data_IF_865952996340
#
_entry.id   IF_865952996340
#
_cell.length_a   1.000
_cell.length_b   1.000
_cell.length_c   1.000
_cell.angle_alpha   90.00
_cell.angle_beta   90.00
_cell.angle_gamma   90.00
#
_symmetry.space_group_name_H-M   'P 1'
#
loop_
_entity.id
_entity.type
_entity.pdbx_description
1 polymer ?
#
# COMPACT_ATOMS: atom_id res chain seq x y z
N UNK A 1 8.01 -51.58 29.07
CA UNK A 1 6.71 -51.68 28.88
C UNK A 1 5.64 -50.98 29.49
N UNK A 2 5.42 -49.69 29.14
CA UNK A 2 3.89 -49.24 29.99
C UNK A 2 3.84 -47.75 28.55
N UNK A 3 2.79 -48.27 27.58
CA UNK A 3 2.43 -47.28 26.69
C UNK A 3 1.43 -46.86 27.50
N UNK A 4 1.20 -45.27 27.36
CA UNK A 4 0.29 -44.57 28.01
C UNK A 4 -0.67 -43.65 26.74
N UNK A 5 -1.20 -44.31 26.26
CA UNK A 5 -2.38 -43.92 25.38
C UNK A 5 -3.11 -42.77 25.43
N UNK A 6 -2.58 -41.70 25.66
CA UNK A 6 -3.60 -40.58 25.84
C UNK A 6 -4.66 -40.52 24.83
N UNK A 7 -5.59 -40.40 25.15
CA UNK A 7 -6.94 -40.03 23.84
C UNK A 7 -7.01 -38.38 23.46
N UNK A 8 -6.84 -38.59 21.81
CA UNK A 8 -6.86 -37.33 21.77
C UNK A 8 -7.97 -36.69 21.49
N UNK A 9 -8.62 -35.51 22.89
CA UNK A 9 -9.30 -34.83 22.53
C UNK A 9 -9.18 -33.77 21.68
N UNK A 10 -9.66 -33.99 20.60
CA UNK A 10 -10.26 -32.77 19.80
C UNK A 10 -10.78 -31.92 20.27
N UNK A 11 -9.85 -30.86 20.58
CA UNK A 11 -10.48 -29.30 21.04
C UNK A 11 -10.39 -28.43 19.39
N UNK A 12 -11.87 -28.48 18.58
CA UNK A 12 -11.98 -27.74 17.52
C UNK A 12 -12.11 -26.43 18.53
N UNK A 13 -11.22 -25.98 18.73
CA UNK A 13 -11.55 -24.60 19.19
C UNK A 13 -11.30 -23.69 18.07
N UNK A 14 -12.41 -23.31 17.12
CA UNK A 14 -13.06 -22.30 16.32
C UNK A 14 -11.85 -21.37 16.60
N UNK A 15 -10.99 -21.07 15.63
CA UNK A 15 -10.67 -19.48 15.37
C UNK A 15 -11.89 -18.72 14.90
N UNK A 16 -11.99 -18.12 16.11
CA UNK A 16 -12.86 -16.83 15.75
C UNK A 16 -11.93 -16.06 15.77
N UNK A 17 -11.60 -15.70 14.61
CA UNK A 17 -11.11 -14.14 13.88
C UNK A 17 -11.87 -13.28 14.23
N UNK A 18 -11.45 -11.86 14.99
CA UNK A 18 -12.21 -10.97 15.23
C UNK A 18 -12.89 -10.95 13.92
N UNK A 19 -14.71 -10.70 14.32
CA UNK A 19 -15.60 -10.31 12.88
C UNK A 19 -14.77 -9.30 12.30
N UNK A 20 -14.66 -9.60 10.65
CA UNK A 20 -14.22 -8.87 9.74
C UNK A 20 -15.84 -8.88 9.54
N UNK A 21 -16.22 -7.78 9.49
CA UNK A 21 -17.10 -7.66 7.82
C UNK A 21 -16.51 -7.37 6.83
N UNK A 22 -16.19 -8.99 6.56
CA UNK A 22 -15.80 -9.21 5.13
C UNK A 22 -16.96 -8.96 4.37
N UNK A 23 -17.05 -8.28 3.26
CA UNK A 23 -17.30 -8.20 1.61
C UNK A 23 -16.47 -6.46 1.63
N UNK A 24 -15.21 -6.85 1.01
CA UNK A 24 -15.17 -7.18 -0.72
C UNK A 24 -13.86 -7.51 -1.02
N UNK A 25 -14.04 -9.05 -1.75
CA UNK A 25 -12.86 -8.82 -2.62
C UNK A 25 -13.39 -9.21 -3.80
N UNK A 26 -12.59 -8.98 -5.07
CA UNK A 26 -11.31 -9.33 -5.25
C UNK A 26 -10.24 -7.85 -5.95
N UNK A 27 -9.01 -8.59 -5.40
CA UNK A 27 -8.35 -7.81 -6.66
C UNK A 27 -8.12 -8.31 -8.02
N UNK A 28 -7.91 -7.49 -8.70
CA UNK A 28 -7.79 -7.55 -10.15
C UNK A 28 -7.21 -5.95 -10.72
N UNK A 29 -6.47 -5.70 -11.69
CA UNK A 29 -5.14 -5.43 -11.89
C UNK A 29 -4.67 -3.64 -11.45
N UNK A 30 -4.22 -3.42 -11.01
CA UNK A 30 -3.63 -1.99 -10.98
C UNK A 30 -3.08 -1.57 -9.53
N UNK A 31 -1.76 -1.09 -9.12
CA UNK A 31 -1.42 -1.49 -7.96
C UNK A 31 -1.28 -0.31 -6.79
N UNK A 32 -2.58 0.61 -6.97
CA UNK A 32 -2.55 1.59 -6.39
C UNK A 32 -4.25 2.39 -5.94
N UNK A 33 -4.47 3.32 -4.96
CA UNK A 33 -5.49 3.68 -4.75
C UNK A 33 -6.25 4.51 -5.74
N UNK A 34 -5.02 5.04 -6.54
CA UNK A 34 -5.39 6.04 -7.91
C UNK A 34 -5.57 5.46 -9.24
N UNK A 35 -4.76 4.15 -9.22
CA UNK A 35 -5.73 2.88 -10.18
C UNK A 35 -6.62 2.61 -9.83
N UNK A 36 -6.65 2.06 -8.64
CA UNK A 36 -8.44 1.43 -8.43
C UNK A 36 -9.20 2.68 -8.50
N UNK A 37 -9.32 3.94 -8.53
CA UNK A 37 -10.05 4.64 -8.50
C UNK A 37 -10.40 4.99 -10.32
N UNK A 38 -9.34 5.13 -10.95
CA UNK A 38 -9.35 5.08 -12.46
C UNK A 38 -9.92 3.81 -13.06
N UNK A 39 -9.55 3.01 -12.52
CA UNK A 39 -10.18 1.40 -13.36
C UNK A 39 -11.62 1.67 -12.86
N UNK A 40 -12.32 1.87 -11.76
CA UNK A 40 -13.88 1.88 -11.29
C UNK A 40 -14.71 3.15 -11.91
N UNK A 41 -13.58 4.08 -12.39
CA UNK A 41 -14.78 4.52 -12.91
C UNK A 41 -14.72 5.08 -14.93
N UNK A 42 -13.71 3.74 -15.29
CA UNK A 42 -13.60 3.70 -16.62
C UNK A 42 -14.73 2.20 -16.49
N UNK A 43 -15.55 1.90 -15.12
CA UNK A 43 -16.34 0.34 -15.81
C UNK A 43 -17.62 1.48 -15.98
N UNK A 44 -18.35 3.35 -15.68
CA UNK A 44 -19.00 3.82 -16.09
C UNK A 44 -19.13 4.42 -17.06
N UNK A 45 -18.06 4.20 -18.50
CA UNK A 45 -17.98 4.74 -19.66
C UNK A 45 -19.36 4.29 -20.40
N UNK A 46 -20.21 5.66 -20.43
CA UNK A 46 -21.62 5.39 -21.58
C UNK A 46 -22.30 5.29 -21.02
N UNK A 47 -22.29 5.43 -19.16
CA UNK A 47 -23.50 5.87 -18.80
C UNK A 47 -23.95 7.01 -18.78
N UNK A 48 -25.34 6.91 -19.18
CA UNK A 48 -26.38 8.25 -19.59
C UNK A 48 -25.72 9.68 -19.08
N UNK A 49 -25.61 11.09 -18.85
CA UNK A 49 -26.02 11.97 -18.14
C UNK A 49 -27.34 11.94 -17.11
N UNK A 50 -27.73 12.12 -15.76
CA UNK A 50 -28.48 12.40 -15.15
C UNK A 50 -28.02 13.41 -13.43
N UNK A 51 -28.74 14.56 -13.82
CA UNK A 51 -28.62 15.45 -12.90
C UNK A 51 -28.91 14.51 -11.31
N UNK A 52 -27.92 14.78 -10.46
CA UNK A 52 -28.30 14.12 -8.74
C UNK A 52 -28.24 12.52 -8.89
N UNK A 53 -27.86 12.02 -10.30
CA UNK A 53 -27.80 10.06 -10.19
C UNK A 53 -26.33 9.97 -9.88
N UNK A 54 -26.13 8.58 -9.52
CA UNK A 54 -25.09 8.31 -8.88
C UNK A 54 -24.99 6.19 -9.46
N UNK A 55 -25.89 6.13 -10.30
CA UNK A 55 -26.33 4.88 -10.51
C UNK A 55 -26.34 4.74 -12.02
N UNK A 56 -25.65 3.09 -12.95
CA UNK A 56 -25.86 2.82 -13.74
C UNK A 56 -26.98 3.23 -14.85
N UNK A 57 -28.33 3.97 -14.10
CA UNK A 57 -29.32 4.08 -14.73
C UNK A 57 -29.38 5.84 -15.43
N UNK A 58 -27.58 6.15 -14.81
CA UNK A 58 -27.81 8.01 -15.07
C UNK A 58 -26.61 8.08 -13.88
N UNK A 59 -26.14 9.03 -14.57
CA UNK A 59 -24.81 10.02 -13.14
C UNK A 59 -24.67 11.49 -13.67
N UNK A 60 -24.15 11.84 -12.64
CA UNK A 60 -23.86 13.55 -12.90
C UNK A 60 -22.08 13.24 -12.94
N UNK A 61 -22.14 14.56 -12.95
CA UNK A 61 -20.09 14.31 -12.71
C UNK A 61 -19.70 14.04 -11.59
N UNK A 62 -20.21 14.92 -9.99
CA UNK A 62 -20.05 14.17 -9.21
C UNK A 62 -20.54 13.05 -8.27
N UNK A 63 -21.47 12.69 -8.93
CA UNK A 63 -21.97 11.44 -8.73
C UNK A 63 -21.12 9.95 -9.42
N UNK A 64 -20.57 10.34 -10.83
CA UNK A 64 -19.33 9.50 -11.20
C UNK A 64 -18.11 9.29 -10.26
N UNK A 65 -17.29 10.62 -9.59
CA UNK A 65 -16.48 10.58 -8.96
C UNK A 65 -16.86 9.79 -7.52
N UNK A 66 -18.08 10.53 -6.87
CA UNK A 66 -18.52 9.72 -5.65
C UNK A 66 -18.86 8.20 -6.03
N UNK A 67 -19.10 7.59 -6.74
CA UNK A 67 -18.91 5.78 -7.20
C UNK A 67 -18.13 5.69 -7.14
N UNK A 68 -17.21 6.21 -8.02
CA UNK A 68 -15.76 5.38 -8.10
C UNK A 68 -15.27 5.16 -7.13
N UNK A 69 -15.05 6.74 -6.11
CA UNK A 69 -14.47 6.90 -4.95
C UNK A 69 -14.71 5.86 -3.94
N UNK A 70 -15.83 5.51 -4.03
CA UNK A 70 -16.47 4.46 -3.04
C UNK A 70 -16.28 3.21 -3.64
N UNK A 71 -16.40 3.00 -4.88
CA UNK A 71 -16.04 1.30 -5.12
C UNK A 71 -15.01 0.99 -5.36
N UNK A 72 -13.72 1.75 -5.92
CA UNK A 72 -12.72 1.60 -6.42
C UNK A 72 -11.89 1.66 -4.82
N UNK A 73 -10.97 2.96 -4.15
CA UNK A 73 -10.43 3.29 -3.32
C UNK A 73 -11.01 2.98 -2.06
N UNK A 74 -12.29 2.84 -1.40
CA UNK A 74 -12.78 2.91 -0.66
C UNK A 74 -13.26 3.78 0.09
N UNK A 75 -13.10 5.68 -0.44
CA UNK A 75 -12.78 6.77 0.00
C UNK A 75 -14.48 7.28 0.07
N UNK A 76 -14.93 7.62 1.41
CA UNK A 76 -15.67 8.40 1.68
C UNK A 76 -15.61 9.98 0.98
N UNK A 77 -16.78 10.19 0.22
CA UNK A 77 -16.25 11.96 -0.36
C UNK A 77 -17.40 12.60 -0.67
N UNK A 78 -17.90 14.25 -0.43
CA UNK A 78 -18.86 14.67 -0.49
C UNK A 78 -19.16 14.43 -1.58
N UNK A 79 -20.62 14.62 -1.96
CA UNK A 79 -21.36 14.37 -3.19
C UNK A 79 -21.62 15.33 -4.11
N UNK A 80 -21.20 16.62 -3.78
CA UNK A 80 -21.13 17.84 -4.85
C UNK A 80 -20.04 18.73 -4.87
N UNK A 81 -20.15 18.90 -6.45
CA UNK A 81 -18.71 19.50 -6.83
C UNK A 81 -18.14 20.67 -5.87
N UNK A 82 -19.35 21.85 -5.07
CA UNK A 82 -18.67 22.56 -4.32
C UNK A 82 -18.59 21.83 -3.05
N UNK A 83 -18.69 20.83 -2.47
CA UNK A 83 -18.29 20.72 -1.11
C UNK A 83 -16.91 19.93 -1.74
N UNK A 84 -16.78 19.44 -2.88
CA UNK A 84 -15.26 18.76 -3.87
C UNK A 84 -14.15 19.73 -3.49
N UNK A 85 -14.93 20.39 -4.08
CA UNK A 85 -13.82 22.04 -4.79
C UNK A 85 -13.00 22.60 -3.50
N UNK A 86 -13.93 22.95 -2.53
CA UNK A 86 -13.24 23.39 -1.21
C UNK A 86 -12.74 22.37 -0.37
N UNK A 87 -12.25 21.26 -0.64
CA UNK A 87 -11.92 20.17 0.21
C UNK A 87 -10.61 19.73 -0.28
N UNK A 88 -10.65 19.29 -1.51
CA UNK A 88 -9.41 18.95 -2.42
C UNK A 88 -8.46 19.51 -2.26
N UNK A 89 -7.36 19.28 -1.86
CA UNK A 89 -5.86 19.50 -2.05
C UNK A 89 -5.68 20.10 -3.24
N UNK A 90 -5.28 21.27 -3.10
CA UNK A 90 -4.86 22.15 -4.49
C UNK A 90 -3.64 21.04 -5.15
N UNK A 91 -3.70 20.92 -6.25
CA UNK A 91 -2.21 20.34 -7.03
C UNK A 91 -1.90 20.98 -8.26
N UNK A 92 -0.50 21.92 -8.26
CA UNK A 92 -0.07 22.64 -9.51
C UNK A 92 -0.14 21.96 -10.52
N UNK A 93 -0.17 22.45 -11.84
CA UNK A 93 -0.72 22.42 -13.01
C UNK A 93 0.72 21.35 -13.61
N UNK A 94 1.66 21.85 -13.28
CA UNK A 94 2.94 20.92 -13.54
C UNK A 94 2.74 19.49 -12.93
N UNK A 95 1.96 19.17 -12.08
CA UNK A 95 1.88 18.27 -10.71
C UNK A 95 1.17 17.21 -10.76
N UNK A 96 0.44 17.43 -12.03
CA UNK A 96 -1.20 16.27 -11.16
C UNK A 96 -0.85 15.48 -12.50
N UNK A 97 -1.11 14.48 -11.26
CA UNK A 97 -1.47 13.01 -11.42
C UNK A 97 -2.51 12.21 -11.81
N UNK A 98 -2.58 10.61 -12.57
CA UNK A 98 -3.99 10.22 -12.91
C UNK A 98 -4.86 10.06 -11.79
N UNK A 99 -5.78 10.12 -11.40
CA UNK A 99 -6.66 10.08 -10.03
C UNK A 99 -6.61 11.39 -9.44
N UNK A 100 -6.26 12.54 -9.95
CA UNK A 100 -6.91 13.78 -9.48
C UNK A 100 -7.74 14.51 -9.86
N UNK A 101 -8.10 15.35 -9.03
CA UNK A 101 -9.84 15.75 -9.82
C UNK A 101 -9.47 16.96 -10.56
N UNK A 102 -9.99 17.35 -11.76
CA UNK A 102 -9.95 18.41 -12.31
C UNK A 102 -11.36 19.47 -12.32
N UNK A 103 -11.55 20.00 -11.56
CA UNK A 103 -12.62 21.41 -11.58
C UNK A 103 -12.52 22.39 -12.59
N UNK A 104 -13.75 22.59 -12.69
CA UNK A 104 -14.47 23.01 -13.62
C UNK A 104 -15.48 24.29 -13.82
N UNK A 105 -15.33 25.92 -14.27
CA UNK A 105 -16.73 26.26 -13.86
C UNK A 105 -17.05 26.82 -15.96
N UNK A 106 -18.33 26.09 -15.70
CA UNK A 106 -19.43 26.25 -16.75
C UNK A 106 -20.44 26.49 -16.42
N UNK A 107 -20.81 27.47 -15.33
CA UNK A 107 -21.88 27.87 -15.11
C UNK A 107 -21.98 29.07 -13.92
N UNK A 108 -20.53 29.45 -14.49
CA UNK A 108 -20.19 31.10 -13.24
C UNK A 108 -19.54 30.40 -11.95
N UNK A 109 -19.44 29.24 -11.30
CA UNK A 109 -19.18 28.73 -9.99
C UNK A 109 -18.39 27.67 -10.39
N UNK A 110 -17.11 26.97 -9.80
CA UNK A 110 -17.28 25.94 -9.82
C UNK A 110 -18.48 24.88 -9.55
N UNK A 111 -18.25 24.52 -10.96
CA UNK A 111 -20.10 23.52 -11.02
C UNK A 111 -19.72 22.45 -11.64
N UNK A 112 -18.75 22.10 -11.90
CA UNK A 112 -17.78 20.41 -12.95
C UNK A 112 -17.08 19.99 -12.66
N UNK A 113 -17.01 18.39 -12.58
CA UNK A 113 -15.82 17.82 -11.95
C UNK A 113 -15.31 17.26 -12.88
N UNK A 114 -13.92 16.61 -13.46
CA UNK A 114 -13.78 15.23 -13.91
C UNK A 114 -12.60 14.49 -12.86
N UNK A 115 -12.05 13.24 -13.52
CA UNK A 115 -11.02 12.74 -12.90
C UNK A 115 -9.83 12.75 -13.86
N UNK A 116 -8.94 13.00 -13.75
CA UNK A 116 -7.60 12.91 -14.90
C UNK A 116 -7.08 11.76 -15.05
N UNK A 117 -6.79 11.27 -15.93
CA UNK A 117 -6.50 9.73 -16.87
C UNK A 117 -4.71 10.24 -17.00
N UNK A 118 -4.33 11.51 -16.97
CA UNK A 118 -2.67 11.88 -17.67
C UNK A 118 -3.00 12.04 -19.24
N UNK A 119 -1.87 12.69 -19.89
CA UNK A 119 -1.75 13.17 -20.70
C UNK A 119 -2.92 14.02 -21.38
N UNK A 120 -3.35 14.89 -20.66
CA UNK A 120 -4.46 16.18 -20.82
C UNK A 120 -5.82 15.36 -20.84
N UNK A 121 -5.84 14.13 -20.30
CA UNK A 121 -7.31 13.38 -20.52
C UNK A 121 -8.14 13.09 -19.46
N UNK A 122 -9.51 13.33 -19.47
CA UNK A 122 -10.16 12.73 -18.08
C UNK A 122 -11.28 12.53 -18.65
N UNK A 123 -11.69 11.42 -17.59
CA UNK A 123 -13.30 10.99 -17.13
C UNK A 123 -14.09 11.70 -16.51
N UNK A 124 -15.31 12.14 -17.29
CA UNK A 124 -16.48 13.32 -16.39
C UNK A 124 -17.71 12.49 -17.54
N UNK A 125 -18.81 13.01 -16.23
CA UNK A 125 -20.11 12.51 -16.88
C UNK A 125 -20.74 13.93 -17.65
N UNK A 126 -20.65 14.17 -19.10
CA UNK A 126 -21.57 15.27 -19.37
C UNK A 126 -22.56 15.86 -20.16
N UNK A 127 -23.19 16.58 -19.88
CA UNK A 127 -24.69 16.68 -19.64
C UNK A 127 -24.85 17.13 -21.41
N UNK A 128 -23.92 17.78 -21.91
CA UNK A 128 -24.59 18.51 -23.33
C UNK A 128 -23.13 18.68 -23.61
N UNK A 129 -23.95 18.59 -25.52
CA UNK A 129 -22.15 18.57 -26.08
C UNK A 129 -22.51 17.33 -27.22
N UNK A 130 -21.40 17.29 -28.20
CA UNK A 130 -21.38 16.20 -28.95
C UNK A 130 -21.62 14.67 -28.45
N UNK A 131 -20.93 14.62 -27.41
CA UNK A 131 -20.94 13.95 -27.04
C UNK A 131 -21.30 13.23 -25.30
N UNK A 132 -22.59 13.03 -24.70
CA UNK A 132 -23.01 13.21 -23.75
C UNK A 132 -23.13 12.16 -22.75
N UNK A 133 -23.15 11.88 -21.40
CA UNK A 133 -22.68 10.60 -20.04
C UNK A 133 -21.69 10.50 -19.96
N UNK A 134 -21.66 9.55 -19.32
CA UNK A 134 -19.84 9.71 -19.18
C UNK A 134 -18.89 9.22 -20.33
N UNK A 135 -18.11 10.37 -20.50
CA UNK A 135 -16.97 10.67 -21.35
C UNK A 135 -15.57 10.15 -21.43
N UNK A 136 -14.39 10.45 -21.91
CA UNK A 136 -13.42 11.15 -21.55
C UNK A 136 -13.18 12.03 -23.28
N UNK A 137 -12.81 12.93 -22.35
CA UNK A 137 -12.14 14.70 -22.81
C UNK A 137 -10.82 14.89 -22.73
N UNK A 138 -10.54 16.15 -23.29
CA UNK A 138 -8.91 16.06 -23.46
C UNK A 138 -9.18 17.88 -22.90
N UNK A 139 -8.27 18.09 -22.38
CA UNK A 139 -8.50 19.22 -21.77
C UNK A 139 -7.58 20.73 -22.64
N UNK A 140 -7.44 20.01 -23.90
CA UNK A 140 -7.23 21.00 -24.94
C UNK A 140 -8.16 21.06 -25.78
N UNK A 141 -9.16 20.44 -25.70
CA UNK A 141 -10.34 21.10 -26.41
C UNK A 141 -10.77 22.43 -25.88
N UNK A 142 -11.11 23.29 -26.52
CA UNK A 142 -11.44 24.55 -26.40
C UNK A 142 -12.21 24.65 -25.45
N UNK A 143 -13.50 24.04 -25.23
CA UNK A 143 -14.48 24.23 -24.12
C UNK A 143 -13.53 24.21 -22.58
N UNK A 144 -13.13 22.82 -22.99
CA UNK A 144 -12.83 22.38 -21.08
C UNK A 144 -11.18 23.51 -20.83
N UNK A 145 -10.17 23.70 -22.59
CA UNK A 145 -9.19 24.37 -21.81
C UNK A 145 -9.56 25.47 -21.35
N UNK A 146 -11.19 26.45 -21.88
CA UNK A 146 -11.56 27.92 -20.93
C UNK A 146 -11.90 27.63 -19.90
N UNK A 147 -13.01 26.71 -19.95
CA UNK A 147 -13.63 26.48 -18.15
C UNK A 147 -12.63 25.76 -17.38
N UNK A 148 -11.83 25.12 -17.62
CA UNK A 148 -10.70 24.59 -16.53
C UNK A 148 -10.50 25.88 -15.09
N UNK A 149 -10.22 25.54 -13.98
CA UNK A 149 -9.52 26.24 -13.33
C UNK A 149 -8.36 25.60 -12.51
N UNK A 150 -8.77 24.57 -11.57
CA UNK A 150 -7.74 24.15 -11.31
C UNK A 150 -7.86 22.57 -10.99
N UNK A 151 -7.22 21.58 -10.59
CA UNK A 151 -6.81 20.58 -10.10
C UNK A 151 -6.67 20.50 -8.52
N UNK A 152 -7.13 19.15 -8.03
CA UNK A 152 -7.12 19.16 -6.67
C UNK A 152 -6.69 17.45 -6.59
N UNK A 153 -6.21 16.75 -5.07
CA UNK A 153 -6.40 15.96 -5.25
C UNK A 153 -7.22 15.27 -4.31
N UNK A 154 -8.41 14.13 -4.07
CA UNK A 154 -8.50 13.42 -3.38
C UNK A 154 -7.92 12.08 -2.20
N UNK A 155 -6.49 12.02 -2.88
CA UNK A 155 -5.98 10.72 -2.85
C UNK A 155 -4.29 10.81 -1.67
N UNK A 156 -4.45 12.41 -2.02
CA UNK A 156 -3.37 12.15 -1.21
C UNK A 156 -3.37 12.60 0.18
N UNK A 157 -4.11 12.11 0.98
CA UNK A 157 -3.94 11.90 2.13
C UNK A 157 -3.72 9.99 2.77
N UNK A 158 -2.30 10.26 3.42
CA UNK A 158 -1.96 9.36 4.13
C UNK A 158 -3.11 8.03 4.20
N UNK A 159 -2.23 6.86 3.54
CA UNK A 159 -3.16 5.52 3.44
C UNK A 159 -4.44 5.23 4.75
N UNK A 160 -5.94 5.91 5.26
CA UNK A 160 -6.30 5.69 6.44
C UNK A 160 -6.62 6.57 7.21
N UNK A 161 -6.39 7.90 6.78
CA UNK A 161 -6.64 8.49 7.16
C UNK A 161 -8.13 9.07 6.32
N UNK A 162 -9.42 9.05 7.03
CA UNK A 162 -10.61 9.23 6.79
C UNK A 162 -10.47 10.71 6.47
N UNK A 163 -11.42 11.50 5.42
CA UNK A 163 -11.53 12.73 4.96
C UNK A 163 -11.80 13.33 6.14
N UNK A 164 -11.45 14.90 6.98
CA UNK A 164 -10.82 15.36 7.81
C UNK A 164 -12.64 15.81 8.37
N UNK A 165 -13.59 15.54 9.32
CA UNK A 165 -14.77 15.85 9.81
C UNK A 165 -14.38 17.43 10.04
N UNK A 166 -15.32 18.66 9.78
CA UNK A 166 -15.26 19.57 10.14
C UNK A 166 -15.52 19.73 11.65
N UNK A 167 -15.18 19.05 12.82
CA UNK A 167 -15.05 18.99 14.02
C UNK A 167 -13.54 18.58 14.55
N UNK A 168 -12.88 18.45 13.51
CA UNK A 168 -10.95 17.76 13.65
C UNK A 168 -10.03 19.56 13.40
N UNK A 169 -10.84 20.65 12.98
CA UNK A 169 -10.41 21.81 12.47
C UNK A 169 -10.69 22.83 13.68
N UNK A 170 -9.93 22.36 15.07
CA UNK A 170 -9.80 23.23 15.84
C UNK A 170 -8.17 23.89 16.46
N UNK A 171 -7.81 24.94 15.89
CA UNK A 171 -7.24 25.76 16.39
C UNK A 171 -5.61 24.87 16.65
N UNK A 172 -4.23 25.14 15.34
CA UNK A 172 -3.51 26.51 15.05
C UNK A 172 -2.85 26.26 14.34
N UNK A 173 -2.98 27.51 13.36
CA UNK A 173 -1.75 27.61 12.04
C UNK A 173 -0.56 27.53 12.66
N UNK A 174 0.48 26.70 12.11
CA UNK A 174 2.17 27.02 12.23
C UNK A 174 2.41 26.70 10.66
N UNK A 175 2.41 27.41 9.75
CA UNK A 175 3.34 27.04 8.67
C UNK A 175 4.69 26.70 9.21
N UNK A 176 4.89 25.68 8.69
CA UNK A 176 6.22 24.93 8.49
C UNK A 176 5.79 24.52 6.81
N UNK A 177 6.02 24.56 6.35
CA UNK A 177 6.84 23.97 4.44
C UNK A 177 7.02 22.52 5.12
N UNK A 178 7.15 21.19 4.78
CA UNK A 178 7.79 20.11 5.14
C UNK A 178 8.67 20.39 3.60
N UNK A 179 10.03 20.07 3.70
CA UNK A 179 11.12 20.55 2.53
C UNK A 179 10.54 20.19 1.84
N UNK A 180 10.69 20.98 0.37
CA UNK A 180 10.42 20.45 -1.32
C UNK A 180 11.69 19.23 -0.93
N UNK A 181 10.69 18.28 -1.88
CA UNK A 181 11.38 16.82 -1.67
C UNK A 181 12.97 16.51 -2.33
N UNK A 182 13.70 16.54 -1.47
CA UNK A 182 15.22 16.73 -1.73
C UNK A 182 15.74 15.66 -2.90
N UNK A 183 15.37 15.31 -3.15
CA UNK A 183 15.67 14.70 -4.39
C UNK A 183 14.78 14.45 -5.27
N UNK A 184 14.61 15.34 -6.51
CA UNK A 184 14.15 15.02 -7.85
C UNK A 184 15.17 15.02 -8.72
N UNK A 185 15.83 13.79 -8.18
CA UNK A 185 17.42 12.79 -8.54
C UNK A 185 16.82 11.64 -9.02
N UNK A 186 17.76 11.62 -10.31
CA UNK A 186 17.31 10.60 -11.46
C UNK A 186 16.74 9.41 -11.01
N UNK A 187 17.30 8.69 -10.01
CA UNK A 187 17.24 7.11 -9.64
C UNK A 187 16.58 6.78 -8.23
N UNK A 188 15.36 6.42 -8.33
CA UNK A 188 14.19 6.06 -7.43
C UNK A 188 14.58 4.57 -6.96
N UNK A 189 15.23 4.76 -5.91
CA UNK A 189 15.77 3.95 -4.82
C UNK A 189 15.67 3.41 -3.59
N UNK A 190 15.08 3.10 -2.72
CA UNK A 190 14.22 3.43 -1.71
C UNK A 190 15.77 1.90 -0.61
N UNK A 191 16.30 2.35 0.59
CA UNK A 191 16.68 1.91 2.07
C UNK A 191 15.94 1.31 2.31
N UNK A 192 15.14 0.25 3.06
CA UNK A 192 15.03 -0.26 3.96
C UNK A 192 15.67 -1.05 5.49
N UNK A 193 15.80 -0.27 6.56
CA UNK A 193 16.18 -0.82 7.71
C UNK A 193 15.50 -1.28 8.80
N UNK A 194 15.50 -3.21 8.49
CA UNK A 194 14.48 -3.45 10.23
C UNK A 194 15.23 -4.29 10.90
N UNK A 195 15.09 -4.20 12.20
CA UNK A 195 15.38 -4.77 13.50
C UNK A 195 14.03 -5.36 14.20
N UNK A 196 14.36 -6.11 14.56
CA UNK A 196 13.21 -7.22 14.78
C UNK A 196 13.73 -8.31 15.95
N UNK A 197 12.64 -9.36 16.71
CA UNK A 197 12.53 -10.25 16.92
C UNK A 197 12.09 -11.34 16.83
N UNK A 198 12.87 -12.45 16.60
CA UNK A 198 12.69 -13.99 16.07
C UNK A 198 12.19 -14.75 17.35
N UNK A 199 10.80 -15.42 16.89
CA UNK A 199 9.67 -16.18 17.39
C UNK A 199 9.00 -17.33 17.10
N UNK A 200 8.65 -18.19 17.90
CA UNK A 200 8.01 -19.24 17.54
C UNK A 200 6.69 -19.49 18.13
N UNK A 201 5.31 -20.09 17.44
CA UNK A 201 4.18 -20.71 18.02
C UNK A 201 4.26 -22.05 18.33
N UNK A 202 4.92 -22.21 18.81
CA UNK A 202 5.18 -23.89 19.37
C UNK A 202 5.01 -24.00 20.68
N UNK A 203 3.71 -24.33 21.32
CA UNK A 203 3.40 -24.70 22.40
C UNK A 203 4.24 -25.64 23.25
N UNK A 204 4.87 -24.46 24.41
CA UNK A 204 5.37 -25.37 25.75
C UNK A 204 6.74 -25.18 25.42
N UNK A 205 7.59 -24.05 24.53
CA UNK A 205 8.68 -23.76 24.64
C UNK A 205 8.52 -21.90 24.90
N UNK A 206 9.78 -21.27 25.15
CA UNK A 206 10.14 -19.90 25.45
C UNK A 206 9.77 -19.63 24.15
N UNK A 207 9.15 -18.41 23.85
CA UNK A 207 8.17 -18.01 22.51
C UNK A 207 9.43 -17.43 21.77
N UNK A 208 10.12 -16.25 21.84
CA UNK A 208 10.91 -15.70 21.71
C UNK A 208 12.52 -16.78 21.95
N UNK A 209 12.85 -17.25 20.51
CA UNK A 209 13.94 -17.08 19.68
C UNK A 209 15.52 -16.60 19.70
N UNK A 210 15.05 -15.01 19.28
CA UNK A 210 16.22 -13.95 19.12
C UNK A 210 16.04 -13.22 18.38
N UNK A 211 16.70 -12.38 17.77
CA UNK A 211 16.52 -11.25 16.50
C UNK A 211 17.79 -11.24 15.86
N UNK A 212 17.13 -10.46 14.83
CA UNK A 212 17.79 -10.18 13.68
C UNK A 212 17.38 -8.60 13.31
N UNK A 213 19.03 -8.47 12.59
CA UNK A 213 18.81 -6.80 12.45
C UNK A 213 19.08 -7.12 10.33
N UNK A 214 18.64 -6.24 9.47
CA UNK A 214 18.61 -6.90 8.04
C UNK A 214 18.27 -5.44 7.19
N UNK A 215 19.19 -4.92 6.14
CA UNK A 215 19.07 -4.02 5.64
C UNK A 215 18.76 -4.24 3.85
N UNK A 216 17.93 -3.62 3.35
CA UNK A 216 17.46 -3.83 1.79
C UNK A 216 17.27 -2.89 1.08
N UNK A 217 17.90 -2.50 -0.45
CA UNK A 217 18.14 -1.35 -1.12
C UNK A 217 16.80 -2.28 -2.66
N UNK A 218 15.86 -1.47 -2.67
CA UNK A 218 15.17 -1.48 -3.61
C UNK A 218 15.03 -0.58 -4.81
N UNK A 219 14.92 -0.74 -5.77
CA UNK A 219 14.45 -0.01 -6.87
C UNK A 219 12.94 0.41 -7.16
N UNK A 220 12.21 1.53 -7.16
CA UNK A 220 10.88 1.89 -6.65
C UNK A 220 10.31 3.29 -7.93
N UNK A 221 10.93 3.50 -8.68
CA UNK A 221 10.62 4.18 -9.64
C UNK A 221 9.91 3.62 -11.00
N UNK A 222 8.30 3.96 -10.84
CA UNK A 222 7.78 3.64 -12.18
C UNK A 222 7.51 1.99 -12.27
N UNK A 223 7.76 1.21 -10.71
CA UNK A 223 7.45 -0.26 -11.10
C UNK A 223 6.47 -0.87 -10.18
N UNK A 224 5.40 -1.63 -10.92
CA UNK A 224 4.77 -2.36 -9.99
C UNK A 224 4.90 -3.10 -9.25
N UNK A 225 6.30 -3.70 -9.01
CA UNK A 225 6.91 -4.92 -7.78
C UNK A 225 7.90 -4.01 -7.85
N UNK A 226 9.07 -3.92 -6.93
CA UNK A 226 10.06 -3.36 -6.45
C UNK A 226 11.19 -4.53 -6.34
N UNK A 227 12.20 -4.69 -7.47
CA UNK A 227 13.18 -5.70 -6.94
C UNK A 227 14.36 -5.43 -5.89
N UNK A 228 14.68 -6.04 -4.85
CA UNK A 228 15.27 -5.49 -4.07
C UNK A 228 16.81 -6.64 -3.74
N UNK A 229 17.74 -5.82 -2.99
CA UNK A 229 18.49 -7.15 -2.64
C UNK A 229 19.18 -6.41 -1.24
N UNK A 230 19.48 -7.18 -0.21
CA UNK A 230 19.15 -6.88 0.86
C UNK A 230 20.54 -8.31 1.81
N UNK A 231 21.18 -7.79 2.97
CA UNK A 231 21.87 -8.35 3.20
C UNK A 231 21.59 -8.07 5.15
N UNK A 232 21.67 -9.13 5.59
CA UNK A 232 21.16 -9.29 7.48
C UNK A 232 21.90 -9.79 8.83
N UNK A 233 21.69 -9.47 9.84
CA UNK A 233 22.40 -10.62 11.04
C UNK A 233 20.86 -11.22 11.33
N UNK A 234 21.03 -12.41 11.48
CA UNK A 234 19.92 -13.38 12.82
C UNK A 234 20.86 -14.15 12.96
N UNK A 235 20.33 -13.76 14.88
CA UNK A 235 20.84 -14.62 15.60
C UNK A 235 19.92 -15.32 16.35
N UNK A 236 19.91 -16.89 16.59
CA UNK A 236 18.68 -17.39 17.07
C UNK A 236 19.65 -18.61 18.22
N UNK A 237 19.14 -18.47 19.09
CA UNK A 237 18.98 -18.72 20.63
C UNK A 237 18.49 -20.32 20.51
N UNK A 238 17.65 -20.66 19.67
CA UNK A 238 17.26 -22.15 19.78
C UNK A 238 17.77 -23.19 19.13
N UNK A 239 18.89 -22.76 17.62
CA UNK A 239 19.85 -23.41 17.34
C UNK A 239 20.79 -23.07 17.20
N UNK A 240 21.22 -21.77 18.41
CA UNK A 240 22.64 -21.84 18.68
C UNK A 240 22.99 -20.93 17.46
N UNK A 241 22.55 -20.85 16.72
CA UNK A 241 23.51 -19.95 15.52
C UNK A 241 23.44 -18.57 15.24
N UNK A 242 24.15 -18.22 14.99
CA UNK A 242 24.65 -16.81 13.81
C UNK A 242 24.73 -16.81 12.83
N UNK A 243 24.24 -15.87 11.96
CA UNK A 243 23.90 -16.02 10.41
C UNK A 243 23.59 -14.43 10.32
N UNK A 244 23.92 -14.56 8.20
CA UNK A 244 24.27 -13.64 7.59
C UNK A 244 23.18 -14.06 6.27
N UNK A 245 21.90 -13.80 6.59
CA UNK A 245 21.17 -13.72 5.06
C UNK A 245 21.45 -13.01 3.92
N UNK A 246 21.61 -13.20 2.68
CA UNK A 246 21.72 -12.64 2.04
C UNK A 246 20.49 -13.05 1.01
N UNK A 247 19.21 -11.62 0.56
CA UNK A 247 18.37 -12.32 -0.06
C UNK A 247 18.29 -11.37 -1.63
N UNK A 248 17.65 -11.70 -2.32
CA UNK A 248 16.76 -10.91 -3.44
C UNK A 248 15.73 -10.81 -3.18
N UNK A 249 14.49 -10.03 -3.45
CA UNK A 249 13.55 -10.25 -2.70
C UNK A 249 12.62 -9.00 -3.64
N UNK A 250 10.95 -9.25 -4.14
CA UNK A 250 10.26 -8.19 -4.44
C UNK A 250 9.19 -8.09 -3.59
N UNK A 251 9.00 -6.88 -3.81
CA UNK A 251 8.43 -5.47 -2.65
C UNK A 251 7.31 -5.23 -3.12
N UNK A 252 6.06 -5.24 -3.00
CA UNK A 252 4.68 -4.44 -3.65
C UNK A 252 4.42 -3.20 -2.73
N UNK A 253 3.77 -2.36 -3.63
CA UNK A 253 3.12 -0.76 -3.02
C UNK A 253 2.48 -1.31 -1.36
N UNK A 254 1.90 -2.28 -1.80
CA UNK A 254 1.35 -3.14 -0.68
C UNK A 254 1.61 -2.91 0.91
N UNK A 255 3.27 -2.98 0.80
CA UNK A 255 3.89 -3.73 2.16
C UNK A 255 4.06 -5.01 2.30
N UNK A 256 3.70 -5.72 1.04
CA UNK A 256 3.87 -7.08 0.78
C UNK A 256 5.37 -7.43 -0.06
N UNK A 257 6.29 -8.24 1.01
CA UNK A 257 7.65 -9.18 0.69
C UNK A 257 7.56 -9.98 -0.35
N UNK A 258 8.25 -10.85 -1.17
CA UNK A 258 8.67 -12.32 -1.11
C UNK A 258 10.24 -12.07 -1.22
N UNK A 259 11.27 -13.15 -0.55
CA UNK A 259 12.23 -12.97 -0.25
C UNK A 259 12.89 -14.31 -0.41
N UNK A 260 14.32 -14.60 -1.18
CA UNK A 260 14.28 -15.74 -1.69
C UNK A 260 16.43 -15.41 -1.32
N UNK A 261 17.02 -16.39 -0.69
CA UNK A 261 18.37 -16.02 -0.05
C UNK A 261 19.38 -16.99 0.27
N UNK A 262 20.28 -16.45 0.22
CA UNK A 262 21.34 -17.47 0.91
C UNK A 262 21.39 -16.99 2.66
N UNK A 263 22.04 -18.15 3.08
CA UNK A 263 22.39 -18.11 4.21
C UNK A 263 23.57 -18.38 4.65
N UNK A 264 24.72 -17.32 6.04
CA UNK A 264 26.06 -18.14 6.06
C UNK A 264 25.96 -17.98 7.39
N UNK A 265 26.17 -19.43 8.41
CA UNK A 265 25.90 -19.79 9.56
C UNK A 265 27.94 -18.85 9.84
N UNK A 266 27.91 -18.44 11.33
CA UNK A 266 29.27 -18.43 11.59
C UNK A 266 29.62 -18.94 12.73
N UNK A 267 28.26 -19.05 13.59
CA UNK A 267 28.01 -20.51 14.38
C UNK A 267 27.07 -20.97 14.50
N UNK A 268 27.16 -22.11 14.83
CA UNK A 268 26.44 -23.15 13.97
C UNK A 268 26.73 -24.07 15.43
N UNK A 269 25.54 -24.73 15.63
CA UNK A 269 25.78 -26.31 16.34
C UNK A 269 26.23 -27.44 15.26
N UNK A 270 26.57 -28.44 16.28
CA UNK A 270 27.32 -29.85 15.02
C UNK A 270 26.72 -30.00 13.92
N UNK A 271 24.92 -29.46 14.31
CA UNK A 271 24.21 -30.06 13.07
C UNK A 271 24.21 -29.20 12.09
N UNK A 272 24.65 -27.82 12.01
CA UNK A 272 24.44 -27.03 11.48
C UNK A 272 25.79 -26.70 10.36
N UNK A 273 25.39 -26.38 9.22
CA UNK A 273 26.63 -26.38 8.25
C UNK A 273 27.22 -25.25 8.00
N UNK A 274 28.00 -24.62 7.80
CA UNK A 274 28.79 -23.31 8.01
C UNK A 274 29.12 -22.85 6.20
N UNK A 275 29.20 -23.74 5.31
CA UNK A 275 29.24 -23.42 4.19
C UNK A 275 27.86 -22.46 3.75
N UNK A 276 28.03 -21.99 2.33
CA UNK A 276 26.63 -21.04 2.10
C UNK A 276 25.78 -21.77 1.34
N UNK A 277 24.26 -21.71 1.76
CA UNK A 277 23.49 -22.63 1.13
C UNK A 277 22.34 -21.72 0.56
N UNK A 278 22.04 -22.68 -0.65
CA UNK A 278 20.81 -22.27 -1.51
C UNK A 278 19.80 -22.95 -1.74
N UNK A 279 18.64 -22.98 -1.46
CA UNK A 279 18.00 -21.85 -0.84
C UNK A 279 18.17 -21.91 1.04
N UNK A 280 19.16 -20.78 1.44
CA UNK A 280 19.28 -20.56 2.65
C UNK A 280 18.24 -20.50 3.34
N UNK A 281 17.87 -19.36 2.82
CA UNK A 281 16.12 -19.07 3.49
C UNK A 281 14.98 -18.19 2.57
N UNK A 282 13.75 -18.32 2.43
CA UNK A 282 12.78 -17.96 1.80
C UNK A 282 11.42 -17.62 2.64
N UNK A 283 10.51 -16.60 2.19
CA UNK A 283 10.12 -16.05 3.18
C UNK A 283 9.21 -15.21 2.48
N UNK A 284 7.85 -14.64 3.53
CA UNK A 284 7.29 -13.58 3.11
C UNK A 284 7.08 -12.47 4.34
N UNK A 285 7.04 -11.43 4.08
CA UNK A 285 6.85 -10.43 4.94
C UNK A 285 5.95 -9.07 4.66
N UNK A 286 5.66 -8.83 5.59
CA UNK A 286 4.57 -7.39 5.55
C UNK A 286 5.11 -6.08 6.08
N UNK A 287 4.70 -4.94 5.73
CA UNK A 287 5.59 -3.87 6.45
C UNK A 287 3.68 -2.94 6.42
N UNK A 288 3.42 -2.43 7.59
CA UNK A 288 2.21 -1.18 7.78
C UNK A 288 3.02 -0.44 7.25
N UNK A 289 1.78 0.56 7.32
CA UNK A 289 2.07 1.91 6.44
C UNK A 289 2.75 2.69 7.49
N UNK A 290 3.51 3.48 6.87
CA UNK A 290 4.78 4.54 7.73
C UNK A 290 3.83 5.55 8.94
N UNK A 291 3.90 5.30 10.20
CA UNK A 291 4.15 6.15 10.94
C UNK A 291 5.17 6.97 10.94
N UNK A 292 4.92 8.47 11.23
CA UNK A 292 5.96 9.51 11.26
C UNK A 292 6.58 9.41 12.42
N UNK A 293 7.65 9.39 12.96
CA UNK A 293 8.79 9.68 14.35
C UNK A 293 9.53 10.10 13.94
N UNK A 294 9.73 11.60 14.79
CA UNK A 294 11.42 11.94 14.48
C UNK A 294 11.59 12.54 12.98
N UNK A 295 10.55 12.79 12.15
CA UNK A 295 10.77 12.87 10.44
C UNK A 295 11.14 11.94 9.77
N UNK A 296 11.15 10.49 10.47
CA UNK A 296 11.82 9.18 9.87
C UNK A 296 10.08 8.36 9.34
N UNK A 297 10.20 7.84 8.74
CA UNK A 297 9.05 7.05 8.09
C UNK A 297 9.30 5.30 8.42
N UNK A 298 8.60 4.90 9.77
CA UNK A 298 8.76 3.90 10.39
C UNK A 298 7.62 2.71 10.14
N UNK A 299 8.08 1.83 9.78
CA UNK A 299 7.17 0.84 9.81
C UNK A 299 7.20 -0.15 10.37
N UNK A 300 5.69 -0.93 10.95
CA UNK A 300 5.58 -2.26 12.08
C UNK A 300 6.08 -3.22 10.87
N UNK A 301 6.95 -4.20 11.30
CA UNK A 301 7.62 -4.91 9.89
C UNK A 301 6.95 -6.69 10.79
N UNK A 302 6.11 -7.85 10.00
CA UNK A 302 6.02 -9.18 10.51
C UNK A 302 6.35 -9.36 9.32
N UNK A 303 7.55 -10.95 9.19
CA UNK A 303 7.79 -11.90 8.26
C UNK A 303 7.08 -13.55 9.33
N UNK A 304 6.81 -14.13 7.87
CA UNK A 304 7.22 -15.89 8.71
C UNK A 304 8.14 -16.20 7.10
N UNK A 305 8.90 -16.75 7.89
CA UNK A 305 10.18 -17.08 6.94
C UNK A 305 10.82 -18.85 7.16
N UNK A 306 11.43 -19.48 6.37
CA UNK A 306 12.05 -20.96 6.66
C UNK A 306 13.03 -20.72 6.06
N UNK A 307 14.44 -21.18 7.41
CA UNK A 307 15.44 -21.29 6.79
C UNK A 307 15.85 -22.58 6.74
N UNK A 308 16.30 -22.94 5.76
CA UNK A 308 17.06 -24.23 5.64
C UNK A 308 18.23 -25.08 5.75
N UNK A 309 17.96 -26.16 6.84
CA UNK A 309 19.31 -26.67 7.43
C UNK A 309 19.17 -28.05 7.06
N UNK A 310 20.07 -28.49 6.52
CA UNK A 310 20.73 -29.72 5.51
C UNK A 310 20.68 -30.53 7.11
N UNK A 311 19.66 -32.04 6.45
CA UNK A 311 19.89 -33.28 7.12
C UNK A 311 18.91 -33.35 8.56
N UNK A 312 17.59 -32.17 8.76
CA UNK A 312 17.14 -31.94 9.70
C UNK A 312 15.62 -31.84 9.16
N UNK A 313 14.75 -32.40 10.06
CA UNK A 313 13.20 -32.61 10.04
C UNK A 313 12.65 -31.66 10.19
N UNK A 314 11.31 -31.53 9.21
CA UNK A 314 10.58 -30.27 8.59
C UNK A 314 10.24 -29.85 10.30
N UNK A 315 10.83 -28.58 11.09
CA UNK A 315 10.09 -27.68 12.10
C UNK A 315 10.63 -26.81 12.57
N UNK A 316 12.43 -27.02 11.87
CA UNK A 316 13.26 -26.30 12.77
C UNK A 316 13.68 -24.87 11.96
N UNK A 317 13.31 -25.10 11.32
CA UNK A 317 13.59 -23.62 9.92
C UNK A 317 12.72 -22.73 10.17
N UNK A 318 11.87 -23.07 10.48
CA UNK A 318 10.06 -22.25 10.35
C UNK A 318 10.36 -20.59 11.12
N UNK A 319 10.32 -19.77 11.11
CA UNK A 319 10.13 -18.43 12.08
C UNK A 319 10.09 -17.42 11.93
N UNK A 320 9.04 -16.92 12.67
CA UNK A 320 8.50 -15.70 12.95
C UNK A 320 8.95 -14.51 13.16
N UNK A 321 9.19 -13.58 12.12
CA UNK A 321 9.78 -11.90 12.68
C UNK A 321 8.82 -10.59 13.16
N UNK A 322 8.90 -10.06 14.27
CA UNK A 322 8.09 -8.87 14.66
C UNK A 322 8.92 -8.13 15.10
N UNK A 323 8.91 -6.79 14.08
CA UNK A 323 10.20 -5.48 14.40
C UNK A 323 9.76 -4.13 13.51
N UNK A 324 10.80 -4.03 13.33
CA UNK A 324 10.25 -1.89 13.66
C UNK A 324 10.68 -1.84 11.96
N UNK A 325 10.50 -0.91 10.81
CA UNK A 325 11.56 -0.68 9.39
C UNK A 325 11.56 0.15 9.68
N UNK A 326 12.67 0.92 9.12
CA UNK A 326 13.14 2.70 8.50
C UNK A 326 13.29 2.55 6.94
N UNK A 327 12.25 3.53 6.43
CA UNK A 327 12.31 3.54 4.96
C UNK A 327 13.14 4.72 4.78
N UNK A 328 14.34 4.92 3.33
CA UNK A 328 14.69 6.01 3.17
C UNK A 328 15.02 6.28 1.70
N UNK A 329 14.33 7.33 1.12
CA UNK A 329 14.42 7.00 0.26
C UNK A 329 15.30 8.25 -0.60
N UNK A 330 16.30 7.88 -1.92
CA UNK A 330 17.08 8.67 -2.22
C UNK A 330 16.49 9.02 -4.38
#
# INVERSE_FOLDING_TARGET
>A
MKHHIYPAIIAFTLFFPPLLSAQVIPDAPGDSPRSAFIAEARKYLGVPYRSGGSTLRGMDCSGLVFRAAIDGPGLSIPRTVQTLSDRAKHVPDASREPGDLLFFNTTGRISHVGIYLGNNRFIHAASDGPNTGVIISELSESYWNRTYRFAGSILDTEPGTSWPRPEDSGTTAANTEPPAHPFSGTIGVRLNTTAGILWDFIPGEYPIRGGEAFAEVSWVKNMSVYPGLGAGFAWDRRTGSVSFPLVASLAMPSGFRFFIGTQYHVRADSDLDRELQFPGIIGGSWTSKPAVLLGQNLHFYQSAEYSWFPGETFGLGFRFNTGITLSFDF
#
